data_IF_796555384833
#
_entry.id   IF_796555384833
#
_cell.length_a   1.000
_cell.length_b   1.000
_cell.length_c   1.000
_cell.angle_alpha   90.00
_cell.angle_beta   90.00
_cell.angle_gamma   90.00
#
_symmetry.space_group_name_H-M   'P 1'
#
loop_
_entity.id
_entity.type
_entity.pdbx_description
1 polymer ?
#
# COMPACT_ATOMS: atom_id res chain seq x y z
N UNK A 1 -14.27 -36.77 -27.51
CA UNK A 1 -12.58 -37.44 -27.39
C UNK A 1 -12.27 -36.77 -25.82
N UNK A 2 -12.59 -37.41 -24.63
CA UNK A 2 -12.68 -36.79 -22.84
C UNK A 2 -12.89 -37.81 -22.12
N UNK A 3 -13.35 -39.36 -22.46
CA UNK A 3 -13.07 -40.55 -22.13
C UNK A 3 -11.94 -41.33 -22.07
N UNK A 4 -10.98 -41.32 -22.67
CA UNK A 4 -9.83 -42.24 -22.69
C UNK A 4 -8.29 -41.96 -21.82
N UNK A 5 -8.43 -40.80 -21.62
CA UNK A 5 -6.70 -40.12 -20.26
C UNK A 5 -7.18 -40.72 -19.32
N UNK A 6 -8.30 -40.85 -18.63
CA UNK A 6 -8.79 -40.86 -16.79
C UNK A 6 -8.88 -42.70 -16.59
N UNK A 7 -8.49 -43.82 -17.63
CA UNK A 7 -8.40 -44.84 -17.63
C UNK A 7 -7.42 -45.38 -17.45
N UNK A 8 -6.09 -44.69 -18.06
CA UNK A 8 -4.82 -45.32 -18.07
C UNK A 8 -4.17 -44.64 -16.90
N UNK A 9 -4.25 -43.56 -16.18
CA UNK A 9 -3.80 -43.02 -14.70
C UNK A 9 -3.77 -43.62 -13.51
N UNK A 10 -4.93 -44.55 -14.06
CA UNK A 10 -5.83 -45.18 -12.55
C UNK A 10 -5.33 -46.82 -12.39
N UNK A 11 -4.83 -47.20 -13.49
CA UNK A 11 -4.11 -48.48 -13.35
C UNK A 11 -2.47 -48.56 -13.04
N UNK A 12 -1.92 -46.82 -13.03
CA UNK A 12 -0.52 -46.69 -12.05
C UNK A 12 -0.13 -47.69 -10.81
N UNK A 13 0.43 -48.38 -10.31
CA UNK A 13 0.41 -48.74 -9.02
C UNK A 13 0.48 -47.86 -7.91
N UNK A 14 1.22 -46.64 -8.26
CA UNK A 14 1.80 -45.12 -7.47
C UNK A 14 1.07 -44.65 -7.26
N UNK A 15 0.89 -44.05 -8.60
CA UNK A 15 -0.34 -42.94 -8.96
C UNK A 15 -1.75 -43.26 -8.89
N UNK A 16 -2.34 -44.10 -8.85
CA UNK A 16 -3.88 -44.66 -8.63
C UNK A 16 -3.62 -44.53 -7.13
N UNK A 17 -2.96 -44.92 -6.06
CA UNK A 17 -3.21 -44.79 -4.90
C UNK A 17 -3.06 -43.48 -4.82
N UNK A 18 -2.59 -42.39 -5.03
CA UNK A 18 -2.35 -40.98 -4.64
C UNK A 18 -3.60 -40.18 -4.89
N UNK A 19 -4.52 -41.09 -6.51
CA UNK A 19 -5.47 -40.65 -7.16
C UNK A 19 -6.77 -40.84 -6.05
N UNK A 20 -6.92 -42.25 -5.35
CA UNK A 20 -7.64 -42.54 -4.69
C UNK A 20 -7.93 -41.52 -4.10
N UNK A 21 -6.42 -41.32 -2.81
CA UNK A 21 -6.35 -40.52 -1.54
C UNK A 21 -7.47 -39.28 -1.65
N UNK A 22 -6.83 -38.32 -3.07
CA UNK A 22 -7.17 -37.08 -3.21
C UNK A 22 -8.29 -37.03 -3.57
N UNK A 23 -9.19 -37.92 -3.98
CA UNK A 23 -10.59 -38.39 -4.52
C UNK A 23 -11.47 -38.98 -2.60
N UNK A 24 -10.65 -39.57 -1.91
CA UNK A 24 -11.53 -39.57 -0.73
C UNK A 24 -11.40 -38.44 0.47
N UNK A 25 -10.51 -37.42 -0.17
CA UNK A 25 -10.28 -36.30 0.72
C UNK A 25 -11.65 -35.25 0.82
N UNK A 26 -11.89 -35.31 2.13
CA UNK A 26 -13.74 -34.52 2.30
C UNK A 26 -13.60 -33.70 1.34
N UNK A 27 -14.75 -33.10 1.17
CA UNK A 27 -15.10 -31.75 -0.21
C UNK A 27 -14.91 -30.60 0.62
N UNK A 28 -14.42 -29.71 0.55
CA UNK A 28 -13.89 -28.10 0.88
C UNK A 28 -15.97 -27.89 1.53
N UNK A 29 -15.69 -27.68 2.57
CA UNK A 29 -17.25 -26.89 2.71
C UNK A 29 -17.50 -25.18 2.38
N UNK A 30 -17.56 -24.99 1.20
CA UNK A 30 -17.53 -23.59 1.00
C UNK A 30 -17.92 -22.45 1.47
N UNK A 31 -17.63 -21.46 1.44
CA UNK A 31 -18.10 -20.43 2.04
C UNK A 31 -18.97 -19.61 1.30
N UNK A 32 -20.69 -19.63 1.60
CA UNK A 32 -21.83 -19.65 0.69
C UNK A 32 -22.30 -17.49 1.24
N UNK A 33 -21.65 -17.09 1.81
CA UNK A 33 -21.71 -15.40 2.48
C UNK A 33 -21.04 -14.49 1.22
N UNK A 34 -22.08 -14.06 0.11
CA UNK A 34 -21.69 -13.32 -1.37
C UNK A 34 -20.96 -12.32 0.07
N UNK A 35 -21.71 -11.82 0.68
CA UNK A 35 -21.36 -10.51 1.79
C UNK A 35 -20.01 -10.25 2.12
N UNK A 36 -19.61 -11.45 2.99
CA UNK A 36 -18.32 -11.58 3.36
C UNK A 36 -17.24 -11.71 2.03
N UNK A 37 -17.69 -12.71 1.08
CA UNK A 37 -16.50 -12.30 -0.10
C UNK A 37 -16.64 -11.01 -0.61
N UNK A 38 -17.65 -10.16 -0.81
CA UNK A 38 -17.30 -8.73 -1.43
C UNK A 38 -16.60 -8.00 -0.41
N UNK A 39 -17.08 -8.40 1.21
CA UNK A 39 -16.17 -7.46 1.71
C UNK A 39 -14.66 -7.35 1.87
N UNK A 40 -14.22 -8.74 1.72
CA UNK A 40 -12.72 -9.24 1.56
C UNK A 40 -12.51 -8.66 0.45
N UNK A 41 -13.04 -8.78 -0.56
CA UNK A 41 -12.84 -8.05 -1.83
C UNK A 41 -12.13 -6.68 -1.85
N UNK A 42 -13.00 -5.88 -1.36
CA UNK A 42 -13.28 -4.17 -0.86
C UNK A 42 -11.78 -3.79 -0.03
N UNK A 43 -12.07 -5.35 0.89
CA UNK A 43 -10.90 -4.70 1.43
C UNK A 43 -9.38 -4.81 1.10
N UNK A 44 -9.29 -5.87 0.31
CA UNK A 44 -7.98 -6.37 -0.88
C UNK A 44 -7.76 -5.12 -1.54
N UNK A 45 -8.70 -4.71 -2.27
CA UNK A 45 -8.35 -3.68 -3.48
C UNK A 45 -7.83 -2.36 -2.57
N UNK A 46 -8.65 -1.70 -1.48
CA UNK A 46 -8.20 -0.77 -0.63
C UNK A 46 -7.04 -1.18 -0.23
N UNK A 47 -6.32 -2.42 0.02
CA UNK A 47 -5.02 -2.50 0.54
C UNK A 47 -3.90 -2.40 -0.64
N UNK A 48 -4.27 -2.65 -1.44
CA UNK A 48 -3.79 -2.75 -3.23
C UNK A 48 -3.27 -1.09 -3.10
N UNK A 49 -4.53 -0.54 -3.53
CA UNK A 49 -4.88 0.97 -2.89
C UNK A 49 -3.64 2.16 -2.60
N UNK A 50 -3.10 1.56 -1.10
CA UNK A 50 -2.86 1.53 -0.42
C UNK A 50 -1.13 1.87 -0.19
N UNK A 51 -0.84 0.32 -0.81
CA UNK A 51 0.74 0.33 -1.38
C UNK A 51 0.87 1.28 -2.62
N UNK A 52 0.15 1.95 -3.59
CA UNK A 52 0.33 2.65 -4.93
C UNK A 52 0.17 3.85 -4.44
N UNK A 53 -1.02 4.25 -3.19
CA UNK A 53 -0.77 6.03 -2.85
C UNK A 53 0.89 5.79 -1.99
N UNK A 54 1.16 4.95 -1.42
CA UNK A 54 2.15 5.07 -0.68
C UNK A 54 3.20 5.06 -1.12
N UNK A 55 3.24 4.70 -2.41
CA UNK A 55 5.01 4.33 -4.31
C UNK A 55 4.74 5.41 -4.86
N UNK A 56 3.60 5.80 -5.37
CA UNK A 56 3.48 6.75 -6.51
C UNK A 56 3.44 8.06 -5.52
N UNK A 57 4.05 8.44 -4.80
CA UNK A 57 5.17 9.52 -4.10
C UNK A 57 6.19 9.12 -4.91
N UNK A 58 6.62 7.91 -5.44
CA UNK A 58 8.28 7.88 -5.17
C UNK A 58 8.39 7.54 -6.85
N UNK A 59 7.81 6.74 -7.58
CA UNK A 59 7.76 6.30 -8.96
C UNK A 59 6.87 6.97 -9.64
N UNK A 60 7.16 7.29 -10.87
CA UNK A 60 6.16 7.29 -12.30
C UNK A 60 5.62 6.56 -13.51
N UNK A 61 5.71 5.27 -12.24
CA UNK A 61 5.29 4.07 -13.23
C UNK A 61 4.04 3.73 -12.96
N UNK A 62 2.94 2.98 -13.66
CA UNK A 62 2.10 2.73 -13.82
C UNK A 62 1.19 2.25 -12.69
N UNK A 63 0.55 2.71 -12.11
CA UNK A 63 -0.34 2.47 -10.59
C UNK A 63 -0.41 0.65 -10.58
N UNK A 64 -0.06 -0.25 -9.75
CA UNK A 64 -0.33 -1.26 -9.90
C UNK A 64 -1.53 -1.91 -9.60
N UNK A 65 -2.52 -1.29 -9.11
CA UNK A 65 -4.13 -1.02 -8.84
C UNK A 65 -4.39 -0.91 -10.30
N UNK A 66 -4.13 -0.57 -11.34
CA UNK A 66 -4.56 -0.75 -12.87
C UNK A 66 -4.82 -2.42 -13.13
N UNK A 67 -3.71 -3.16 -13.03
CA UNK A 67 -3.62 -4.41 -13.14
C UNK A 67 -4.46 -5.55 -11.82
N UNK A 68 -3.41 -5.20 -10.94
CA UNK A 68 -3.94 -5.67 -9.96
C UNK A 68 -5.47 -5.87 -9.07
N UNK A 69 -5.91 -4.98 -9.52
CA UNK A 69 -7.38 -4.52 -8.90
C UNK A 69 -8.23 -5.02 -9.48
N UNK A 70 -8.32 -5.32 -10.96
CA UNK A 70 -9.29 -6.23 -12.21
C UNK A 70 -8.76 -7.47 -12.08
N UNK A 71 -7.96 -7.78 -11.89
CA UNK A 71 -7.13 -8.89 -11.86
C UNK A 71 -7.79 -9.86 -10.75
N UNK A 72 -7.72 -9.38 -9.93
CA UNK A 72 -8.49 -9.57 -8.26
C UNK A 72 -9.51 -9.56 -8.08
N UNK A 73 -10.67 -9.35 -8.76
CA UNK A 73 -11.95 -8.77 -9.18
C UNK A 73 -12.20 -10.47 -10.11
N UNK A 74 -11.93 -10.55 -11.17
CA UNK A 74 -12.01 -11.87 -12.15
C UNK A 74 -11.60 -12.51 -11.23
N UNK A 75 -10.58 -12.81 -10.50
CA UNK A 75 -10.15 -13.95 -9.68
C UNK A 75 -11.10 -14.35 -8.64
N UNK A 76 -11.74 -13.46 -7.94
CA UNK A 76 -13.03 -13.38 -7.12
C UNK A 76 -14.15 -14.13 -7.60
N UNK A 77 -14.58 -13.67 -8.60
CA UNK A 77 -15.41 -13.59 -9.62
C UNK A 77 -15.28 -15.19 -10.13
N UNK A 78 -13.96 -15.68 -10.54
CA UNK A 78 -13.89 -17.66 -11.12
C UNK A 78 -13.89 -18.31 -9.90
N UNK A 79 -13.31 -17.84 -8.78
CA UNK A 79 -13.74 -18.65 -7.71
C UNK A 79 -14.67 -18.78 -7.61
N UNK A 80 -15.88 -17.82 -7.04
CA UNK A 80 -17.32 -18.12 -6.84
C UNK A 80 -17.78 -19.29 -7.81
N UNK A 81 -17.99 -19.34 -9.01
CA UNK A 81 -18.32 -20.00 -9.92
C UNK A 81 -17.84 -21.51 -9.84
N UNK A 82 -16.37 -21.50 -9.63
CA UNK A 82 -15.68 -22.74 -9.73
C UNK A 82 -15.55 -23.35 -8.62
N UNK A 83 -16.01 -22.98 -7.04
CA UNK A 83 -15.99 -23.40 -5.92
C UNK A 83 -16.93 -24.82 -5.44
N UNK A 84 -17.21 -25.36 -6.22
CA UNK A 84 -17.64 -26.36 -6.27
C UNK A 84 -17.01 -27.78 -7.16
N UNK A 85 -16.16 -27.26 -8.04
CA UNK A 85 -15.64 -28.09 -8.82
C UNK A 85 -14.38 -28.24 -8.29
N UNK A 86 -13.76 -29.54 -8.40
CA UNK A 86 -12.56 -29.81 -8.23
C UNK A 86 -11.63 -29.80 -9.25
N UNK A 87 -11.48 -28.38 -9.83
CA UNK A 87 -10.17 -28.21 -10.60
C UNK A 87 -8.84 -28.40 -9.98
N UNK A 88 -8.30 -29.21 -9.96
CA UNK A 88 -7.08 -29.82 -9.73
C UNK A 88 -5.93 -28.92 -10.74
N UNK A 89 -6.05 -28.93 -11.79
CA UNK A 89 -5.16 -28.27 -13.14
C UNK A 89 -5.09 -26.82 -12.58
N UNK A 90 -6.15 -26.32 -12.35
CA UNK A 90 -6.12 -24.85 -12.23
C UNK A 90 -5.44 -24.60 -10.83
N UNK A 91 -5.57 -25.41 -9.37
CA UNK A 91 -4.68 -25.39 -8.38
C UNK A 91 -3.33 -25.23 -8.79
N UNK A 92 -2.61 -26.04 -9.44
CA UNK A 92 -1.46 -26.56 -10.13
C UNK A 92 -0.82 -25.08 -10.83
N UNK A 93 -1.64 -25.27 -11.56
CA UNK A 93 -1.06 -23.54 -11.73
C UNK A 93 -1.03 -22.24 -11.29
N UNK A 94 -2.00 -22.35 -10.54
CA UNK A 94 -1.83 -21.53 -9.44
C UNK A 94 -0.63 -21.48 -8.62
N UNK A 95 -0.07 -22.37 -8.23
CA UNK A 95 0.76 -23.04 -7.30
C UNK A 95 2.09 -22.87 -7.95
N UNK A 96 2.04 -23.37 -9.13
CA UNK A 96 3.37 -22.76 -10.19
C UNK A 96 3.77 -21.09 -10.15
N UNK A 97 2.44 -20.55 -10.36
CA UNK A 97 2.58 -18.84 -10.55
C UNK A 97 2.94 -18.63 -9.00
N UNK A 98 2.36 -18.81 -8.65
CA UNK A 98 3.21 -18.65 -6.67
C UNK A 98 4.26 -18.53 -6.64
N UNK A 99 4.65 -19.69 -6.85
CA UNK A 99 6.23 -20.01 -6.78
C UNK A 99 7.51 -19.29 -7.70
N UNK A 100 6.66 -18.99 -8.53
CA UNK A 100 7.06 -18.15 -9.76
C UNK A 100 7.20 -16.39 -9.51
N UNK A 101 6.14 -16.17 -8.79
CA UNK A 101 6.18 -14.84 -7.85
C UNK A 101 7.35 -14.75 -6.60
N UNK A 102 7.65 -15.69 -6.17
CA UNK A 102 8.35 -16.08 -5.38
C UNK A 102 9.75 -16.05 -5.52
N UNK A 103 9.97 -16.35 -6.68
CA UNK A 103 11.05 -16.78 -7.44
C UNK A 103 11.54 -15.12 -7.98
N UNK A 104 10.64 -14.21 -8.80
CA UNK A 104 11.12 -13.36 -9.01
C UNK A 104 11.24 -12.45 -8.01
N UNK A 105 10.22 -12.49 -6.41
CA UNK A 105 10.68 -11.10 -5.79
C UNK A 105 12.58 -11.51 -5.06
N UNK A 106 12.83 -12.87 -4.90
CA UNK A 106 14.00 -12.83 -4.57
C UNK A 106 15.04 -12.67 -5.41
N UNK A 107 14.72 -12.80 -7.06
CA UNK A 107 15.37 -12.43 -7.64
C UNK A 107 15.96 -10.83 -7.57
N UNK A 108 14.93 -9.89 -7.49
CA UNK A 108 14.50 -8.84 -7.17
C UNK A 108 15.63 -8.51 -5.41
N UNK A 109 15.12 -9.16 -4.89
CA UNK A 109 16.02 -8.85 -3.97
C UNK A 109 17.50 -8.87 -3.56
N UNK A 110 17.76 -9.42 -4.21
CA UNK A 110 19.18 -9.92 -4.59
C UNK A 110 20.09 -8.29 -5.32
N UNK A 111 19.02 -7.71 -6.44
CA UNK A 111 19.69 -7.14 -7.34
C UNK A 111 19.22 -5.61 -6.97
N UNK A 112 18.44 -5.56 -6.16
CA UNK A 112 17.75 -4.26 -5.34
C UNK A 112 17.99 -4.24 -4.08
N UNK A 113 19.09 -3.80 -3.29
CA UNK A 113 19.33 -3.53 -2.07
C UNK A 113 18.68 -2.11 -1.53
N UNK A 114 18.17 -1.83 -2.66
CA UNK A 114 18.18 -0.16 -1.97
C UNK A 114 16.48 0.03 -1.50
N UNK A 115 15.39 -0.73 -1.48
CA UNK A 115 14.32 -0.37 -1.96
C UNK A 115 13.39 -1.70 -1.60
N UNK A 116 14.03 -2.79 -0.56
CA UNK A 116 13.68 -4.10 -0.41
C UNK A 116 12.15 -3.78 0.36
N UNK A 117 11.42 -2.75 0.57
CA UNK A 117 9.70 -2.45 0.89
C UNK A 117 9.17 -2.85 -0.20
N UNK A 118 9.12 -1.89 -1.13
CA UNK A 118 8.22 -1.68 -2.43
C UNK A 118 8.47 -3.35 -3.48
N UNK A 119 9.90 -4.17 -3.44
CA UNK A 119 9.73 -5.26 -3.86
C UNK A 119 8.60 -6.36 -3.20
N UNK A 120 8.79 -6.07 -1.77
CA UNK A 120 7.87 -6.85 -0.69
C UNK A 120 6.37 -6.59 -0.81
N UNK A 121 5.83 -5.12 -1.34
CA UNK A 121 4.58 -4.46 -1.48
C UNK A 121 3.93 -5.65 -2.72
N UNK A 122 5.25 -5.42 -4.05
CA UNK A 122 4.75 -5.78 -5.22
C UNK A 122 4.29 -7.33 -5.34
N UNK A 123 5.69 -8.27 -4.69
CA UNK A 123 5.14 -9.47 -4.16
C UNK A 123 3.42 -9.94 -3.56
N UNK A 124 3.70 -9.48 -2.32
CA UNK A 124 2.27 -9.76 -1.81
C UNK A 124 1.19 -9.15 -2.59
N UNK A 125 1.02 -8.49 -3.34
CA UNK A 125 0.07 -8.08 -4.36
C UNK A 125 0.08 -9.22 -5.28
N UNK A 126 1.08 -9.71 -5.99
CA UNK A 126 1.29 -10.43 -6.76
C UNK A 126 0.28 -11.82 -6.28
N UNK A 127 0.76 -12.65 -5.40
CA UNK A 127 0.41 -13.27 -4.06
C UNK A 127 -1.01 -13.50 -4.16
N UNK A 128 -1.94 -12.02 -3.59
CA UNK A 128 -2.79 -11.94 -3.15
C UNK A 128 -3.48 -12.12 -4.27
N UNK A 129 -3.51 -11.15 -5.87
CA UNK A 129 -3.87 -11.70 -7.09
C UNK A 129 -4.09 -13.68 -7.59
N UNK A 130 -2.64 -14.13 -7.31
CA UNK A 130 -2.84 -15.33 -7.81
C UNK A 130 -4.07 -15.91 -6.35
N UNK A 131 -3.95 -16.07 -5.08
CA UNK A 131 -4.79 -16.20 -4.17
C UNK A 131 -6.40 -16.09 -4.26
N UNK A 132 -6.37 -14.81 -4.92
CA UNK A 132 -7.81 -14.75 -5.46
C UNK A 132 -8.77 -15.57 -6.01
N UNK A 133 -8.19 -16.35 -7.00
CA UNK A 133 -8.54 -17.27 -7.85
C UNK A 133 -8.83 -18.31 -7.46
N UNK A 134 -8.29 -18.88 -5.93
CA UNK A 134 -8.32 -19.75 -4.93
C UNK A 134 -9.07 -19.68 -3.78
N UNK A 135 -10.13 -18.89 -3.86
CA UNK A 135 -10.76 -19.01 -2.69
C UNK A 135 -12.32 -19.85 -2.29
N UNK A 136 -11.93 -20.97 -2.43
CA UNK A 136 -13.25 -21.94 -1.89
C UNK A 136 -13.87 -22.20 -0.81
N UNK A 137 -12.75 -21.93 0.46
CA UNK A 137 -12.78 -22.13 1.50
C UNK A 137 -12.96 -20.72 2.13
N UNK A 138 -13.43 -21.29 3.80
CA UNK A 138 -13.78 -19.40 4.73
C UNK A 138 -12.50 -19.35 5.15
N UNK A 139 -11.69 -20.14 5.30
CA UNK A 139 -10.01 -20.06 6.37
C UNK A 139 -9.17 -19.32 4.82
N UNK A 140 -9.87 -19.11 3.51
CA UNK A 140 -8.81 -19.21 2.38
C UNK A 140 -9.07 -17.28 2.60
N UNK A 141 -10.32 -17.05 2.88
CA UNK A 141 -10.97 -15.75 2.64
C UNK A 141 -10.16 -15.03 4.16
N UNK A 142 -9.76 -15.68 5.18
CA UNK A 142 -9.41 -15.46 6.59
C UNK A 142 -7.98 -14.32 6.23
N UNK A 143 -7.24 -15.55 5.29
CA UNK A 143 -5.96 -14.82 4.57
C UNK A 143 -5.96 -14.03 3.95
N UNK A 144 -6.41 -14.14 3.38
CA UNK A 144 -6.53 -12.46 1.81
C UNK A 144 -6.96 -11.38 2.66
N UNK A 145 -7.97 -11.21 4.05
CA UNK A 145 -7.96 -10.06 4.94
C UNK A 145 -6.70 -9.84 5.65
N UNK A 146 -6.01 -11.22 6.11
CA UNK A 146 -4.33 -10.85 6.71
C UNK A 146 -3.51 -10.27 5.93
N UNK A 147 -3.46 -11.08 4.57
CA UNK A 147 -2.50 -10.41 3.79
C UNK A 147 -2.54 -8.69 3.38
N UNK A 148 -3.99 -8.60 2.96
CA UNK A 148 -4.83 -7.05 3.27
C UNK A 148 -4.28 -6.14 4.22
N UNK A 149 -3.95 -6.74 5.61
CA UNK A 149 -3.54 -6.01 6.82
C UNK A 149 -2.40 -5.22 6.35
N UNK A 150 -0.95 -7.17 6.02
CA UNK A 150 0.19 -6.74 5.78
C UNK A 150 0.60 -5.57 4.90
N UNK A 151 -0.54 -5.87 3.30
CA UNK A 151 -0.27 -4.63 2.46
C UNK A 151 -0.24 -3.01 3.01
N UNK A 152 -1.56 -3.13 3.89
CA UNK A 152 -1.64 -1.82 4.66
C UNK A 152 -0.65 -1.38 5.48
N UNK A 153 0.11 -2.23 6.10
CA UNK A 153 1.10 -1.84 7.14
C UNK A 153 2.62 -1.87 5.91
N UNK A 154 2.72 -2.76 5.14
CA UNK A 154 4.24 -2.52 3.95
C UNK A 154 4.20 -0.63 3.66
N UNK A 155 2.69 -0.33 3.24
CA UNK A 155 2.29 0.90 2.36
C UNK A 155 2.11 1.79 3.54
N UNK A 156 2.06 1.92 5.08
CA UNK A 156 2.62 2.32 6.00
C UNK A 156 4.08 2.89 6.16
N UNK A 157 4.91 2.13 6.38
CA UNK A 157 6.60 1.67 6.09
C UNK A 157 7.18 2.13 5.11
N UNK A 158 6.63 2.76 3.84
CA UNK A 158 7.13 3.84 2.68
C UNK A 158 6.46 4.69 2.24
N UNK A 159 5.14 5.26 3.03
CA UNK A 159 4.23 6.30 2.82
C UNK A 159 5.19 7.41 3.71
N UNK A 160 5.46 8.29 2.91
CA UNK A 160 5.97 9.94 3.00
C UNK A 160 5.32 10.93 3.52
N UNK A 161 3.76 10.67 3.17
CA UNK A 161 2.99 11.80 2.86
C UNK A 161 1.21 11.66 3.86
N UNK A 162 1.03 12.81 4.02
CA UNK A 162 -0.40 12.73 4.65
C UNK A 162 -1.58 11.59 3.25
N UNK A 163 -1.34 11.79 2.53
CA UNK A 163 -2.35 11.72 1.64
C UNK A 163 -2.66 9.47 1.97
N UNK A 164 -1.96 8.43 2.09
CA UNK A 164 -2.22 7.17 2.99
C UNK A 164 -2.99 7.44 4.34
N UNK A 165 -3.36 8.68 4.82
CA UNK A 165 -4.32 8.88 6.16
C UNK A 165 -5.75 8.36 5.48
N UNK A 166 -6.20 9.13 4.60
CA UNK A 166 -7.56 9.07 4.08
C UNK A 166 -7.83 7.24 3.29
N UNK A 167 -6.90 6.47 2.69
CA UNK A 167 -6.81 5.33 2.57
C UNK A 167 -6.66 4.67 4.00
N UNK A 168 -5.92 4.80 4.79
CA UNK A 168 -5.88 4.13 6.34
C UNK A 168 -7.05 3.94 6.99
N UNK A 169 -7.98 5.01 6.60
CA UNK A 169 -8.95 5.07 7.09
C UNK A 169 -9.95 4.91 6.68
N UNK A 170 -10.38 4.19 5.44
CA UNK A 170 -10.91 3.84 4.70
C UNK A 170 -10.94 2.15 4.50
N UNK A 171 -9.58 1.93 4.71
CA UNK A 171 -9.64 0.33 4.86
C UNK A 171 -9.93 0.20 6.59
N UNK A 172 -10.12 1.03 7.23
CA UNK A 172 -10.28 0.34 8.76
C UNK A 172 -12.17 0.36 8.98
N UNK A 173 -12.25 1.17 8.09
CA UNK A 173 -13.90 1.23 8.35
C UNK A 173 -14.77 0.14 7.25
N UNK A 174 -13.88 -0.26 6.45
CA UNK A 174 -13.88 -2.02 5.89
C UNK A 174 -13.70 -3.00 6.56
N UNK A 175 -12.71 -2.90 7.12
CA UNK A 175 -11.83 -4.09 7.96
C UNK A 175 -12.93 -4.32 9.32
N UNK A 176 -13.87 -2.96 9.71
CA UNK A 176 -14.57 -3.46 11.05
C UNK A 176 -15.63 -4.16 10.63
N UNK A 177 -16.76 -4.33 9.80
CA UNK A 177 -18.05 -4.84 9.47
C UNK A 177 -17.20 -6.31 8.84
N UNK A 178 -16.00 -6.26 8.00
CA UNK A 178 -15.58 -7.77 7.28
C UNK A 178 -15.29 -8.42 8.31
N UNK A 179 -14.73 -8.32 9.44
CA UNK A 179 -14.27 -8.82 11.14
C UNK A 179 -15.22 -9.37 11.59
N UNK A 180 -16.61 -8.56 11.95
CA UNK A 180 -17.91 -8.73 12.63
C UNK A 180 -18.42 -10.04 11.81
N UNK A 181 -18.37 -10.01 10.20
CA UNK A 181 -19.15 -11.04 9.29
C UNK A 181 -18.35 -12.18 9.30
N UNK A 182 -17.01 -12.03 9.38
CA UNK A 182 -15.77 -13.44 9.69
C UNK A 182 -16.21 -13.83 10.93
N UNK A 183 -16.46 -13.44 12.04
CA UNK A 183 -16.74 -13.62 13.64
C UNK A 183 -17.71 -14.93 13.57
N UNK A 184 -18.98 -14.13 13.05
CA UNK A 184 -20.83 -14.66 13.08
C UNK A 184 -20.49 -16.18 11.90
N UNK A 185 -19.58 -15.90 10.74
CA UNK A 185 -19.35 -16.74 10.03
C UNK A 185 -18.92 -18.40 11.24
N UNK A 186 -18.41 -17.52 11.51
CA UNK A 186 -17.45 -18.35 12.57
C UNK A 186 -17.45 -19.44 13.54
N UNK A 187 -18.86 -18.62 13.99
CA UNK A 187 -19.90 -18.88 15.35
C UNK A 187 -20.98 -20.08 14.68
N UNK A 188 -21.00 -20.10 13.02
CA UNK A 188 -22.11 -21.29 12.65
C UNK A 188 -23.41 -20.41 13.14
N UNK A 189 -23.88 -19.14 13.34
CA UNK A 189 -24.90 -18.26 14.15
C UNK A 189 -25.91 -18.62 12.48
N UNK A 190 -25.48 -17.98 11.19
CA UNK A 190 -26.33 -18.50 10.50
C UNK A 190 -26.73 -19.92 10.21
N UNK A 191 -26.11 -20.82 10.36
CA UNK A 191 -26.00 -22.81 10.29
C UNK A 191 -27.64 -23.13 11.24
N UNK A 192 -27.80 -21.97 12.32
CA UNK A 192 -28.29 -22.85 13.59
C UNK A 192 -30.00 -22.34 13.65
N UNK A 193 -30.29 -21.04 12.75
CA UNK A 193 -31.53 -20.41 12.86
C UNK A 193 -31.78 -21.07 11.33
N UNK A 194 -31.14 -21.43 10.49
CA UNK A 194 -31.74 -22.18 9.20
C UNK A 194 -32.88 -23.14 9.12
N UNK A 195 -32.67 -24.17 10.00
CA UNK A 195 -33.73 -25.32 10.03
C UNK A 195 -35.05 -25.52 10.12
N UNK A 196 -35.73 -23.89 10.56
CA UNK A 196 -37.31 -24.06 10.74
C UNK A 196 -38.12 -23.16 10.22
N UNK A 197 -38.22 -22.16 9.57
CA UNK A 197 -38.97 -21.26 8.80
C UNK A 197 -38.83 -20.75 7.39
N UNK A 198 -40.40 -20.51 6.83
CA UNK A 198 -40.50 -19.98 5.76
C UNK A 198 -39.61 -18.89 4.90
N UNK A 199 -39.57 -19.23 4.11
CA UNK A 199 -38.65 -18.05 2.91
C UNK A 199 -38.65 -16.71 2.90
N UNK A 200 -40.24 -16.02 3.46
CA UNK A 200 -40.45 -14.89 3.42
C UNK A 200 -40.43 -13.85 4.67
N UNK A 201 -40.59 -14.46 5.80
CA UNK A 201 -40.00 -14.29 7.20
C UNK A 201 -37.99 -14.18 7.28
N UNK A 202 -37.96 -15.50 6.35
CA UNK A 202 -36.43 -15.37 6.40
C UNK A 202 -35.80 -13.91 6.24
N UNK A 203 -36.07 -13.66 4.93
CA UNK A 203 -35.26 -12.24 4.42
C UNK A 203 -35.45 -10.74 5.11
N UNK A 204 -36.97 -10.81 5.43
CA UNK A 204 -36.88 -9.80 6.53
C UNK A 204 -36.33 -9.46 7.79
N UNK A 205 -36.31 -11.09 8.01
CA UNK A 205 -35.40 -11.53 9.80
C UNK A 205 -34.16 -11.35 9.39
N UNK A 206 -33.51 -11.66 8.50
CA UNK A 206 -31.86 -11.56 7.89
C UNK A 206 -31.56 -10.07 7.66
N UNK A 207 -32.24 -9.42 6.86
CA UNK A 207 -32.07 -7.99 7.13
C UNK A 207 -32.14 -7.08 8.37
N UNK A 208 -32.84 -7.83 9.14
CA UNK A 208 -33.13 -7.02 10.58
C UNK A 208 -32.18 -7.12 11.29
N UNK A 209 -31.72 -8.65 11.34
CA UNK A 209 -30.69 -9.09 11.90
C UNK A 209 -29.07 -8.59 11.61
N UNK A 210 -29.22 -8.26 10.14
CA UNK A 210 -27.65 -8.05 9.45
C UNK A 210 -27.62 -6.20 10.07
N UNK A 211 -28.82 -5.52 10.18
CA UNK A 211 -29.21 -4.14 10.69
C UNK A 211 -28.85 -3.63 11.80
N UNK A 212 -29.19 -4.92 12.85
CA UNK A 212 -28.88 -4.62 14.17
C UNK A 212 -27.19 -4.96 14.23
N UNK A 213 -26.89 -6.31 13.57
CA UNK A 213 -25.49 -6.50 13.88
C UNK A 213 -24.34 -5.72 13.29
N UNK A 214 -24.81 -4.83 12.18
CA UNK A 214 -23.97 -3.87 11.17
C UNK A 214 -24.98 -2.46 11.61
N UNK A 215 -25.20 -2.23 12.91
CA UNK A 215 -25.96 -0.94 13.34
C UNK A 215 -24.95 0.29 12.75
N UNK A 216 -24.78 1.26 12.11
CA UNK A 216 -24.10 1.90 11.77
C UNK A 216 -23.57 3.02 13.11
N UNK A 217 -24.22 3.31 14.41
CA UNK A 217 -24.27 3.70 15.41
C UNK A 217 -22.66 2.64 16.12
N UNK A 218 -23.01 1.49 15.79
CA UNK A 218 -21.81 0.84 16.46
C UNK A 218 -20.68 0.89 16.10
N UNK A 219 -20.58 0.31 14.83
CA UNK A 219 -19.93 0.30 13.90
C UNK A 219 -18.99 2.04 13.76
N UNK A 220 -19.52 3.31 14.02
CA UNK A 220 -19.27 4.52 14.20
C UNK A 220 -18.57 4.31 15.29
N UNK A 221 -19.00 3.98 16.73
CA UNK A 221 -18.76 3.69 18.24
C UNK A 221 -16.95 2.79 18.09
N UNK A 222 -16.95 2.03 17.45
CA UNK A 222 -15.76 0.70 17.20
C UNK A 222 -14.65 1.92 16.46
N UNK A 223 -15.15 2.39 15.11
CA UNK A 223 -14.19 3.14 14.30
C UNK A 223 -13.49 4.35 15.07
N UNK A 224 -14.65 5.09 15.89
CA UNK A 224 -13.72 6.23 16.77
C UNK A 224 -12.93 5.47 18.26
N UNK A 225 -13.39 4.32 18.74
CA UNK A 225 -12.49 3.59 19.83
C UNK A 225 -10.98 3.23 18.89
N UNK A 226 -11.12 2.35 17.98
CA UNK A 226 -9.88 2.17 17.35
C UNK A 226 -8.86 3.45 16.72
N UNK A 227 -9.97 4.48 16.47
CA UNK A 227 -8.72 5.74 15.93
C UNK A 227 -8.05 6.35 17.28
N UNK A 228 -8.83 6.95 18.37
CA UNK A 228 -8.79 7.37 19.94
C UNK A 228 -7.50 6.67 20.52
N UNK A 229 -7.48 5.11 20.17
CA UNK A 229 -6.74 3.94 20.78
C UNK A 229 -5.52 4.41 19.63
N UNK A 230 -5.56 4.18 18.87
CA UNK A 230 -4.51 4.44 17.73
C UNK A 230 -3.55 5.60 17.98
N UNK A 231 -4.35 7.02 18.20
CA UNK A 231 -3.94 8.02 18.43
C UNK A 231 -3.34 8.41 19.41
N UNK A 232 -3.88 7.66 20.50
CA UNK A 232 -3.42 7.07 21.85
C UNK A 232 -1.98 6.50 22.39
N UNK A 233 -1.72 5.54 21.41
CA UNK A 233 -0.18 4.62 21.13
C UNK A 233 0.57 5.63 20.26
N UNK A 234 0.06 6.38 19.56
CA UNK A 234 1.06 7.16 18.45
C UNK A 234 1.48 8.18 19.41
N UNK A 235 0.73 9.10 20.51
CA UNK A 235 1.21 9.89 20.91
C UNK A 235 2.25 9.87 21.80
N UNK A 236 1.79 8.43 22.53
CA UNK A 236 2.73 7.73 23.63
C UNK A 236 4.43 6.84 22.83
N UNK A 237 4.25 6.99 21.47
CA UNK A 237 5.62 6.20 20.97
C UNK A 237 6.47 7.85 21.00
N UNK A 238 7.81 6.95 21.38
CA UNK A 238 8.96 7.91 21.33
C UNK A 238 9.20 8.58 19.66
N UNK A 239 9.24 9.12 19.16
CA UNK A 239 9.39 9.55 17.72
C UNK A 239 10.85 10.03 17.33
N UNK A 240 11.86 9.15 17.54
CA UNK A 240 13.21 8.99 17.28
C UNK A 240 13.55 9.77 15.44
N UNK A 241 14.16 10.92 15.59
CA UNK A 241 14.12 11.06 14.29
C UNK A 241 15.20 10.15 13.54
N UNK A 242 14.28 10.19 12.08
CA UNK A 242 14.94 8.69 11.58
C UNK A 242 15.80 9.08 10.65
N UNK A 243 16.47 10.17 10.36
CA UNK A 243 17.50 10.52 9.21
C UNK A 243 18.64 11.31 10.22
N UNK A 244 19.76 10.88 11.02
CA UNK A 244 20.72 11.37 11.33
C UNK A 244 21.75 10.81 10.07
N UNK A 245 22.27 11.91 9.39
CA UNK A 245 22.85 12.03 8.31
C UNK A 245 24.61 11.59 9.00
N UNK A 246 24.35 10.47 8.16
CA UNK A 246 26.06 9.67 9.01
C UNK A 246 26.70 10.81 8.39
N UNK A 247 27.66 11.72 9.20
CA UNK A 247 28.97 12.19 8.30
C UNK A 247 29.97 11.14 8.10
N UNK A 248 30.50 11.24 7.17
CA UNK A 248 31.52 10.40 6.80
C UNK A 248 32.81 10.63 7.88
N UNK A 249 33.88 9.37 8.53
CA UNK A 249 34.68 9.66 8.90
C UNK A 249 35.87 11.06 9.10
N UNK A 250 35.32 11.42 8.00
CA UNK A 250 36.38 12.43 7.68
C UNK A 250 36.13 13.99 7.44
N UNK A 251 34.71 13.88 7.30
CA UNK A 251 33.85 15.41 6.98
C UNK A 251 33.72 15.94 8.58
N UNK A 252 33.76 17.39 8.46
CA UNK A 252 33.69 18.28 9.57
C UNK A 252 32.18 18.19 9.77
N UNK A 253 32.35 18.06 11.02
CA UNK A 253 30.53 18.07 11.72
C UNK A 253 30.08 19.41 11.63
N UNK A 254 28.96 19.75 10.21
CA UNK A 254 27.93 20.78 10.11
C UNK A 254 26.80 20.53 11.22
N UNK A 255 27.02 21.38 12.01
CA UNK A 255 25.77 21.69 12.79
C UNK A 255 24.89 22.04 12.05
N UNK A 256 23.81 21.71 11.41
CA UNK A 256 22.75 21.60 11.04
C UNK A 256 21.69 22.56 11.94
N UNK A 257 21.17 23.76 12.18
CA UNK A 257 20.59 23.76 12.91
C UNK A 257 18.62 23.06 11.75
N UNK A 258 18.49 22.07 12.48
CA UNK A 258 17.40 21.61 11.73
C UNK A 258 16.20 22.17 11.80
N UNK A 259 16.07 23.13 13.04
CA UNK A 259 14.62 23.73 13.68
C UNK A 259 14.40 24.68 12.23
N UNK A 260 15.49 25.48 11.54
CA UNK A 260 15.15 25.99 10.80
C UNK A 260 15.63 26.11 8.78
N UNK A 261 15.56 25.02 8.67
CA UNK A 261 16.06 24.06 7.46
C UNK A 261 14.51 24.36 6.68
N UNK A 262 14.51 25.68 5.99
CA UNK A 262 13.25 25.62 4.91
C UNK A 262 14.35 25.05 3.33
N UNK A 263 13.92 24.21 2.81
CA UNK A 263 14.57 23.51 1.38
C UNK A 263 14.25 24.84 0.20
N UNK A 264 13.18 25.68 0.50
CA UNK A 264 12.89 26.96 -0.22
C UNK A 264 13.88 28.13 0.02
N UNK A 265 14.49 28.24 1.34
CA UNK A 265 15.35 29.50 1.50
C UNK A 265 16.88 28.67 1.14
N UNK A 266 17.48 28.27 0.37
CA UNK A 266 19.29 28.17 0.48
C UNK A 266 19.79 29.41 0.63
N UNK A 267 20.27 30.24 1.16
CA UNK A 267 21.41 31.09 1.65
C UNK A 267 22.43 30.68 1.45
N UNK A 268 23.02 31.73 0.87
CA UNK A 268 24.70 31.27 1.11
C UNK A 268 24.96 32.42 1.85
N UNK A 269 25.76 31.97 3.25
CA UNK A 269 26.59 32.44 3.98
C UNK A 269 27.81 33.63 3.88
N UNK A 270 28.30 33.38 2.36
CA UNK A 270 29.48 33.93 1.84
C UNK A 270 29.01 35.67 1.25
N UNK A 271 27.20 35.40 1.02
CA UNK A 271 26.85 36.99 0.52
C UNK A 271 26.06 37.34 1.46
N UNK A 272 26.29 37.50 3.02
CA UNK A 272 25.27 38.32 3.95
C UNK A 272 25.26 39.81 3.49
N UNK A 273 24.23 39.65 3.32
CA UNK A 273 24.24 41.66 3.18
C UNK A 273 24.01 42.29 4.94
N UNK A 274 25.44 43.25 4.93
CA UNK A 274 25.83 43.44 6.23
C UNK A 274 25.42 44.84 6.27
N UNK A 275 24.27 44.76 6.81
CA UNK A 275 23.11 46.08 7.28
C UNK A 275 22.04 46.48 6.42
N UNK A 276 20.84 46.16 7.36
CA UNK A 276 19.40 46.50 7.22
C UNK A 276 19.45 47.40 8.16
N UNK A 277 19.57 48.76 8.65
CA UNK A 277 19.73 49.83 9.59
C UNK A 277 18.25 50.76 9.20
N UNK A 278 16.90 50.62 9.77
CA UNK A 278 16.02 51.77 9.49
C UNK A 278 16.40 53.32 9.13
N UNK A 279 16.77 53.54 7.96
CA UNK A 279 16.84 54.54 7.01
C UNK A 279 16.18 55.04 5.83
N UNK A 280 15.68 55.82 5.69
CA UNK A 280 15.58 56.62 3.77
C UNK A 280 17.02 56.45 3.35
N UNK A 281 17.30 55.79 2.32
CA UNK A 281 18.55 56.39 1.51
C UNK A 281 18.97 55.64 0.71
N UNK A 282 18.73 56.57 -0.47
CA UNK A 282 18.62 56.21 -2.23
C UNK A 282 20.40 55.89 -2.09
N UNK A 283 20.90 54.41 -1.85
CA UNK A 283 22.24 53.79 -2.13
C UNK A 283 22.58 53.17 -2.44
N UNK A 284 23.01 52.97 -4.03
CA UNK A 284 23.62 51.66 -4.44
C UNK A 284 24.50 51.01 -3.79
N UNK A 285 24.59 49.78 -3.23
CA UNK A 285 25.31 49.19 -2.84
C UNK A 285 25.48 47.58 -2.87
N UNK A 286 26.04 47.18 -3.70
CA UNK A 286 26.41 45.47 -4.45
C UNK A 286 25.93 44.66 -3.06
N UNK A 287 25.65 43.43 -3.60
CA UNK A 287 25.53 42.16 -3.04
C UNK A 287 24.72 41.37 -3.75
N UNK A 288 23.61 41.85 -4.13
CA UNK A 288 22.78 40.77 -4.79
C UNK A 288 21.37 41.51 -6.15
N UNK A 289 21.82 40.29 -6.87
CA UNK A 289 21.08 40.42 -8.45
C UNK A 289 19.47 40.26 -8.23
N UNK A 290 18.99 41.58 -8.63
CA UNK A 290 17.74 41.82 -8.57
C UNK A 290 16.82 40.75 -9.18
N UNK A 291 15.73 39.83 -8.51
CA UNK A 291 15.08 38.92 -8.84
C UNK A 291 13.97 39.67 -10.04
N UNK A 292 13.69 40.48 -10.28
CA UNK A 292 12.95 40.88 -11.30
C UNK A 292 13.05 42.24 -11.66
N UNK A 293 12.89 43.11 -12.96
CA UNK A 293 13.16 44.37 -13.43
C UNK A 293 14.55 44.43 -13.87
N UNK A 294 14.62 45.64 -14.79
CA UNK A 294 15.93 46.17 -15.71
C UNK A 294 17.00 46.22 -14.92
N UNK A 295 18.23 45.88 -14.91
CA UNK A 295 19.29 45.88 -14.66
C UNK A 295 20.53 45.68 -15.23
N UNK A 296 21.44 46.24 -14.23
CA UNK A 296 23.31 45.48 -14.66
C UNK A 296 23.19 43.97 -13.82
N UNK A 297 23.78 43.12 -14.37
CA UNK A 297 24.24 42.03 -13.79
C UNK A 297 25.55 42.27 -12.76
N UNK A 298 25.54 41.58 -11.39
CA UNK A 298 26.48 42.09 -10.77
C UNK A 298 27.56 40.14 -11.44
N UNK A 299 28.53 40.78 -11.67
CA UNK A 299 29.54 40.33 -12.52
C UNK A 299 30.39 39.07 -11.22
N UNK A 300 30.16 39.29 -10.07
CA UNK A 300 30.59 38.29 -9.32
C UNK A 300 30.03 37.17 -8.58
N UNK A 301 28.58 37.38 -8.75
CA UNK A 301 27.43 36.86 -7.71
C UNK A 301 26.74 35.07 -8.58
N UNK A 302 27.02 33.92 -7.58
CA UNK A 302 26.11 32.68 -8.25
C UNK A 302 24.84 32.58 -8.13
N UNK A 303 24.23 32.87 -9.15
CA UNK A 303 22.65 32.22 -9.44
C UNK A 303 22.58 30.68 -9.09
N UNK A 304 23.44 29.87 -8.51
CA UNK A 304 22.58 28.09 -8.31
C UNK A 304 22.23 28.12 -6.82
N UNK A 305 22.22 29.41 -6.34
CA UNK A 305 21.51 29.14 -4.77
C UNK A 305 19.76 30.14 -5.25
N UNK A 306 19.66 30.26 -5.83
CA UNK A 306 18.32 31.34 -6.40
C UNK A 306 17.22 30.71 -6.95
N UNK A 307 16.02 31.22 -6.77
CA UNK A 307 14.77 30.39 -7.06
C UNK A 307 14.36 31.07 -8.22
N UNK A 308 15.05 32.25 -9.07
CA UNK A 308 14.55 32.36 -10.15
C UNK A 308 15.95 33.38 -10.60
N UNK A 309 15.89 33.06 -12.18
CA UNK A 309 16.88 33.88 -12.67
C UNK A 309 16.38 34.93 -13.86
N UNK A 310 16.79 35.99 -13.35
CA UNK A 310 16.00 37.07 -14.22
C UNK A 310 17.11 37.57 -15.14
N UNK A 311 16.43 37.16 -16.68
CA UNK A 311 17.63 37.39 -17.97
C UNK A 311 17.32 38.88 -18.22
N UNK A 312 16.82 39.68 -17.68
CA UNK A 312 16.45 40.94 -17.89
C UNK A 312 18.46 42.04 -17.71
N UNK A 313 18.88 41.11 -17.33
CA UNK A 313 20.23 41.70 -16.34
C UNK A 313 21.10 41.50 -17.47
N UNK A 314 21.90 43.08 -17.68
CA UNK A 314 22.75 42.81 -18.72
C UNK A 314 24.29 42.69 -17.77
N UNK A 315 25.62 42.14 -18.56
CA UNK A 315 26.41 41.92 -18.15
C UNK A 315 27.15 40.15 -18.94
N UNK A 316 28.14 40.23 -18.20
CA UNK A 316 29.13 38.84 -18.64
C UNK A 316 29.09 38.66 -17.05
N UNK A 317 29.51 37.33 -16.13
CA UNK A 317 29.99 36.48 -15.09
C UNK A 317 31.33 36.61 -15.24
N UNK A 318 32.28 36.96 -14.18
CA UNK A 318 33.80 36.50 -14.43
C UNK A 318 33.86 34.98 -14.01
N UNK A 319 34.59 34.88 -14.38
CA UNK A 319 34.91 33.26 -13.59
C UNK A 319 36.08 33.16 -12.71
N UNK A 320 34.74 32.73 -11.42
CA UNK A 320 35.47 32.40 -10.30
C UNK A 320 35.11 31.07 -9.95
N UNK A 321 36.36 30.89 -9.13
CA UNK A 321 35.92 29.39 -8.29
C UNK A 321 34.67 30.07 -6.97
N UNK A 322 33.66 29.51 -7.27
CA UNK A 322 32.46 29.33 -6.77
C UNK A 322 31.84 28.52 -4.73
N UNK A 323 32.65 27.21 -5.67
CA UNK A 323 32.91 25.98 -4.72
C UNK A 323 33.79 24.70 -5.08
N UNK A 324 34.15 24.62 -4.28
CA UNK A 324 34.92 22.97 -4.44
C UNK A 324 34.08 22.30 -3.33
N UNK A 325 34.00 21.21 -4.28
CA UNK A 325 33.41 20.02 -3.66
C UNK A 325 34.49 18.61 -3.94
#
# INVERSE_FOLDING_TARGET
>A
MSNFFGWEVRNLPILGLLWREIEAAPKPVPENSILLRVMVQALVIVGIIAVDVAAGVATDELPLTVWAAPLSIIGAIWSWYNRYKRNIPAKFCLAIGMLLALADFLGRLVTELSDTRLVLGEFLIQLQVLHSFDLPRRKDLGYSMTIGLILLGVAGTISQTLTYGPVLLLFIAIAIPCLILDYRSRLGLESRIIGKTSEVKKKRKKISLLNATLSPKRLTILLLVIIGLGLGIFALLPRLPGYQVRTFPVSAPINFDVENFDGRTITNPGYISQGRGDGDGSGGGSGTNQESGPGTLDSTYYYGFNTKINQNLRGQLEPQVVMRV
#
